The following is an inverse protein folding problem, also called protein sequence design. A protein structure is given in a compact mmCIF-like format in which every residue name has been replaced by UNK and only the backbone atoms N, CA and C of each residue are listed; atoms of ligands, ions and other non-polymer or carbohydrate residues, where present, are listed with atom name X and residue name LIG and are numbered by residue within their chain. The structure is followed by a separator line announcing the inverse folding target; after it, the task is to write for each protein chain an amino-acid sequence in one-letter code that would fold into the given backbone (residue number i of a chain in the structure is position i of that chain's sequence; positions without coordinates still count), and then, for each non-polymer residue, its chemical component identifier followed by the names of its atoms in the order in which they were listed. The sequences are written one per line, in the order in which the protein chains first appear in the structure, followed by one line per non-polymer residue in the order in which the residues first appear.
data_IF_138087311212
#
_entry.id   IF_138087311212
#
_cell.length_a   1.000
_cell.length_b   1.000
_cell.length_c   1.000
_cell.angle_alpha   90.00
_cell.angle_beta   90.00
_cell.angle_gamma   90.00
#
_symmetry.space_group_name_H-M   'P 1'
#
loop_
_entity.id
_entity.type
_entity.pdbx_description
1 polymer ?
#
# COMPACT_ATOMS: atom_id res chain seq x y z
N UNK A 1 48.00 -9.65 3.87
CA UNK A 1 47.01 -10.08 3.13
C UNK A 1 46.17 -11.21 4.10
N UNK A 2 45.03 -10.54 4.55
CA UNK A 2 43.61 -11.12 4.99
C UNK A 2 42.59 -11.28 4.35
N UNK A 3 42.18 -12.63 3.58
CA UNK A 3 41.38 -13.43 2.98
C UNK A 3 40.24 -13.40 3.64
N UNK A 4 38.85 -13.12 3.56
CA UNK A 4 37.45 -13.25 4.39
C UNK A 4 37.25 -15.07 4.28
N UNK A 5 36.85 -15.48 5.42
CA UNK A 5 35.41 -16.32 5.24
C UNK A 5 34.46 -16.41 6.55
N UNK A 6 33.18 -16.57 5.68
CA UNK A 6 32.14 -16.89 6.35
C UNK A 6 31.65 -16.36 7.31
N UNK A 7 30.37 -15.45 7.32
CA UNK A 7 29.81 -15.23 7.88
C UNK A 7 28.48 -16.48 7.85
N UNK A 8 28.07 -18.03 8.62
CA UNK A 8 27.40 -18.86 8.28
C UNK A 8 27.00 -19.08 9.98
N UNK A 9 26.30 -18.25 10.37
CA UNK A 9 25.52 -18.33 12.02
C UNK A 9 24.24 -19.00 11.11
N UNK A 10 24.28 -20.33 10.92
CA UNK A 10 22.86 -20.79 10.37
C UNK A 10 21.69 -20.75 11.02
N UNK A 11 20.70 -19.92 9.22
CA UNK A 11 19.46 -20.13 10.12
C UNK A 11 18.68 -21.06 10.94
N UNK A 12 19.23 -22.46 11.12
CA UNK A 12 19.00 -23.56 11.89
C UNK A 12 18.72 -22.89 13.68
N UNK A 13 19.56 -22.17 13.73
CA UNK A 13 19.72 -21.53 15.21
C UNK A 13 18.58 -20.75 16.03
N UNK A 14 18.06 -19.75 14.38
CA UNK A 14 16.88 -19.12 14.40
C UNK A 14 15.62 -19.96 14.57
N UNK A 15 15.10 -21.06 13.66
CA UNK A 15 14.07 -21.81 13.82
C UNK A 15 13.94 -22.61 15.03
N UNK A 16 15.63 -23.20 15.49
CA UNK A 16 15.53 -23.89 16.65
C UNK A 16 14.87 -23.01 18.30
N UNK A 17 15.37 -21.92 18.13
CA UNK A 17 14.83 -20.90 19.06
C UNK A 17 13.59 -20.46 19.33
N UNK A 18 12.67 -19.92 18.10
CA UNK A 18 11.32 -19.95 17.81
C UNK A 18 10.45 -21.19 18.41
N UNK A 19 10.64 -22.70 18.26
CA UNK A 19 10.35 -23.75 18.49
C UNK A 19 10.05 -23.92 19.85
N UNK A 20 11.02 -23.64 20.45
CA UNK A 20 11.12 -23.48 22.03
C UNK A 20 10.36 -22.48 22.61
N UNK A 21 9.92 -21.75 21.87
CA UNK A 21 9.02 -20.55 22.71
C UNK A 21 7.60 -20.69 22.31
N UNK A 22 7.43 -22.19 22.01
CA UNK A 22 6.01 -22.64 21.69
C UNK A 22 5.43 -23.60 22.75
N UNK A 23 6.16 -23.84 23.60
CA UNK A 23 5.41 -25.13 24.60
C UNK A 23 5.21 -25.11 26.08
N UNK A 24 5.46 -23.95 26.35
CA UNK A 24 4.99 -23.37 27.41
C UNK A 24 4.01 -22.36 28.15
N UNK A 25 2.59 -22.24 27.78
CA UNK A 25 1.61 -21.83 27.76
C UNK A 25 0.51 -22.66 27.87
N UNK A 26 0.41 -23.72 28.70
CA UNK A 26 -0.81 -24.85 28.95
C UNK A 26 -1.21 -24.08 30.51
N UNK A 27 -2.56 -24.17 30.31
CA UNK A 27 -3.75 -24.22 31.68
C UNK A 27 -4.42 -22.80 32.10
N UNK A 28 -5.16 -22.84 32.12
CA UNK A 28 -6.71 -23.47 33.02
C UNK A 28 -7.85 -22.81 32.69
N UNK A 29 -9.04 -23.64 32.42
CA UNK A 29 -10.35 -23.32 33.52
C UNK A 29 -11.86 -23.64 32.17
N UNK A 30 -12.36 -24.60 32.08
CA UNK A 30 -14.03 -24.81 32.36
C UNK A 30 -14.42 -23.37 31.88
N UNK A 31 -15.81 -23.47 31.35
CA UNK A 31 -17.04 -22.89 31.08
C UNK A 31 -17.81 -23.48 29.70
N UNK A 32 -18.38 -24.83 30.31
CA UNK A 32 -19.40 -25.59 29.78
C UNK A 32 -20.78 -24.77 30.28
N UNK A 33 -21.86 -23.91 29.56
CA UNK A 33 -23.32 -24.23 30.07
C UNK A 33 -23.96 -23.10 28.58
N UNK A 34 -24.61 -24.03 28.28
CA UNK A 34 -25.58 -23.91 27.26
C UNK A 34 -26.18 -22.52 26.83
N UNK A 35 -26.56 -22.14 25.80
CA UNK A 35 -27.94 -21.75 24.95
C UNK A 35 -28.20 -22.06 23.46
N UNK A 36 -29.69 -22.39 22.83
CA UNK A 36 -30.00 -23.35 22.30
C UNK A 36 -30.73 -22.16 20.96
N UNK A 37 -30.47 -22.58 19.91
CA UNK A 37 -31.73 -22.67 18.99
C UNK A 37 -31.79 -21.09 18.64
N UNK A 38 -32.22 -20.70 17.27
CA UNK A 38 -33.13 -20.03 16.59
C UNK A 38 -33.06 -18.44 16.07
N UNK A 39 -33.03 -18.63 14.91
CA UNK A 39 -34.06 -17.86 13.76
C UNK A 39 -32.94 -17.67 12.50
N UNK A 40 -33.49 -17.95 10.99
CA UNK A 40 -33.31 -17.84 10.53
C UNK A 40 -33.58 -16.55 9.65
N UNK A 41 -32.99 -15.37 9.10
CA UNK A 41 -33.48 -14.11 8.21
C UNK A 41 -32.26 -13.85 7.40
N UNK A 42 -32.80 -13.54 6.45
CA UNK A 42 -31.95 -12.94 4.74
C UNK A 42 -31.05 -12.19 5.20
N UNK A 43 -29.70 -11.94 4.07
CA UNK A 43 -29.08 -11.08 3.32
C UNK A 43 -30.03 -10.01 3.11
N UNK A 44 -29.67 -8.90 3.04
CA UNK A 44 -28.12 -8.25 2.43
C UNK A 44 -27.71 -6.89 3.16
N UNK A 45 -26.38 -6.37 2.82
CA UNK A 45 -25.64 -5.26 2.74
C UNK A 45 -26.50 -3.76 2.91
N UNK A 46 -26.25 -3.04 3.83
CA UNK A 46 -26.18 -1.27 4.02
C UNK A 46 -26.22 -1.05 5.33
N UNK A 47 -25.37 -0.50 5.66
CA UNK A 47 -24.68 -0.06 7.03
C UNK A 47 -25.27 1.40 6.77
N UNK A 48 -26.58 1.69 6.65
CA UNK A 48 -26.68 3.15 6.47
C UNK A 48 -26.23 4.14 7.92
N UNK A 49 -25.39 4.91 7.66
CA UNK A 49 -24.65 5.39 8.83
C UNK A 49 -26.27 6.98 8.79
N UNK A 50 -26.65 7.14 9.70
CA UNK A 50 -27.36 8.22 9.64
C UNK A 50 -26.16 9.23 10.30
N UNK A 51 -25.54 10.19 9.56
CA UNK A 51 -25.43 11.88 10.22
C UNK A 51 -26.18 12.88 10.40
N UNK A 52 -26.83 13.37 11.29
CA UNK A 52 -27.79 14.55 11.22
C UNK A 52 -26.97 15.73 11.05
N UNK A 53 -27.66 16.74 10.10
CA UNK A 53 -27.51 18.25 9.93
C UNK A 53 -26.33 19.04 10.74
N UNK A 54 -25.41 19.02 9.78
CA UNK A 54 -24.64 20.14 9.54
C UNK A 54 -23.91 20.10 8.55
N UNK A 55 -24.54 20.80 7.23
CA UNK A 55 -23.37 20.78 6.30
C UNK A 55 -22.81 21.73 6.69
N UNK A 56 -21.63 21.45 7.36
CA UNK A 56 -20.50 22.33 7.09
C UNK A 56 -20.06 21.96 5.57
N UNK A 57 -20.23 22.96 4.66
CA UNK A 57 -19.65 23.55 3.64
C UNK A 57 -18.23 23.55 3.42
N UNK A 58 -17.42 23.00 4.26
CA UNK A 58 -16.01 23.04 3.98
C UNK A 58 -15.85 23.41 2.76
N UNK A 59 -15.11 23.84 2.20
CA UNK A 59 -14.89 24.74 0.65
C UNK A 59 -13.81 23.57 -0.01
N UNK A 60 -13.96 22.05 -0.41
CA UNK A 60 -13.13 21.23 -1.02
C UNK A 60 -12.17 22.02 -1.65
N UNK A 61 -11.20 22.92 -1.54
CA UNK A 61 -9.82 23.51 -2.20
C UNK A 61 -9.29 22.69 -2.06
N UNK A 62 -9.09 21.53 -1.92
CA UNK A 62 -7.84 20.49 -1.95
C UNK A 62 -8.34 18.61 -2.47
N UNK A 63 -9.54 18.79 -3.04
CA UNK A 63 -9.41 17.65 -3.90
C UNK A 63 -9.04 17.43 -5.13
N UNK A 64 -8.07 16.24 -5.19
CA UNK A 64 -7.67 16.06 -6.65
C UNK A 64 -8.86 15.35 -7.79
N UNK A 65 -8.53 16.08 -9.05
CA UNK A 65 -9.55 15.86 -9.93
C UNK A 65 -9.63 14.12 -10.13
N UNK A 66 -10.04 13.32 -10.24
CA UNK A 66 -10.91 12.36 -10.42
C UNK A 66 -11.10 11.89 -11.89
N UNK A 67 -9.89 11.71 -13.10
CA UNK A 67 -9.66 11.98 -14.26
C UNK A 67 -8.62 10.61 -15.14
N UNK A 68 -8.22 10.15 -13.79
CA UNK A 68 -6.92 8.68 -14.41
C UNK A 68 -6.03 9.08 -14.90
N UNK A 69 -5.32 10.54 -14.75
CA UNK A 69 -4.17 10.91 -15.06
C UNK A 69 -3.55 11.47 -13.22
N UNK A 70 -2.14 10.83 -13.16
CA UNK A 70 -1.66 11.32 -12.37
C UNK A 70 -0.45 12.65 -12.06
N UNK A 71 -0.95 13.59 -11.44
CA UNK A 71 -0.24 15.04 -11.82
C UNK A 71 0.34 15.10 -10.63
N UNK A 72 0.74 16.76 -10.56
CA UNK A 72 1.02 17.49 -9.13
C UNK A 72 -0.02 16.93 -8.13
N UNK A 73 -0.98 17.71 -8.21
CA UNK A 73 -2.27 17.24 -7.09
C UNK A 73 -2.40 16.04 -6.91
N UNK A 74 -2.20 15.22 -7.56
CA UNK A 74 -2.41 13.55 -7.60
C UNK A 74 -1.11 13.06 -6.61
N UNK A 75 0.22 14.01 -6.77
CA UNK A 75 1.09 13.61 -5.78
C UNK A 75 1.00 13.85 -4.35
N UNK A 76 0.85 15.38 -4.20
CA UNK A 76 0.43 16.21 -3.20
C UNK A 76 -0.66 15.29 -2.13
N UNK A 77 -1.80 14.80 -3.05
CA UNK A 77 -2.91 14.12 -2.53
C UNK A 77 -2.20 13.22 -1.96
N UNK A 78 -1.35 12.05 -2.41
CA UNK A 78 -0.96 10.76 -2.22
C UNK A 78 -0.42 10.74 -0.89
N UNK A 79 1.04 11.90 -0.48
CA UNK A 79 0.98 12.61 0.56
C UNK A 79 0.75 13.08 1.66
N UNK A 80 -0.04 13.20 1.40
CA UNK A 80 -1.53 14.24 2.59
C UNK A 80 -2.14 12.91 3.06
N UNK A 81 -2.57 11.71 1.69
CA UNK A 81 -3.25 10.79 2.53
C UNK A 81 -2.52 9.72 3.11
N UNK A 82 -0.57 9.68 2.75
CA UNK A 82 -0.30 8.36 3.15
C UNK A 82 -0.13 8.90 4.92
N UNK A 83 0.34 11.13 4.92
CA UNK A 83 0.52 11.62 6.17
C UNK A 83 -0.78 10.41 7.12
N UNK A 84 -1.80 11.18 6.52
CA UNK A 84 -3.51 10.73 7.45
C UNK A 84 -3.24 8.89 8.23
N UNK A 85 -3.37 8.32 6.85
CA UNK A 85 -3.50 7.06 7.50
C UNK A 85 -2.09 6.00 7.80
N UNK A 86 -1.14 6.92 7.73
CA UNK A 86 0.50 5.99 8.18
C UNK A 86 0.99 7.06 9.36
N UNK A 87 0.51 8.19 9.50
CA UNK A 87 1.88 8.98 10.10
C UNK A 87 2.88 8.92 9.61
N UNK A 88 3.16 9.44 8.20
CA UNK A 88 4.41 9.01 7.76
C UNK A 88 5.43 10.14 7.78
N UNK A 89 4.93 11.20 8.02
CA UNK A 89 6.07 12.46 8.24
C UNK A 89 6.09 13.09 7.26
N UNK A 90 5.69 12.59 5.85
CA UNK A 90 5.88 13.39 4.50
C UNK A 90 5.90 14.78 4.36
N UNK A 91 7.19 15.66 3.65
CA UNK A 91 6.65 17.06 3.16
C UNK A 91 5.49 16.70 1.94
N UNK A 92 4.48 18.05 1.77
CA UNK A 92 3.43 17.86 0.75
C UNK A 92 3.79 18.56 0.10
N UNK A 93 4.75 18.37 -0.99
CA UNK A 93 5.58 18.97 -1.97
C UNK A 93 5.05 18.70 -3.56
N UNK A 94 4.23 17.76 -3.99
CA UNK A 94 3.35 17.25 -5.25
C UNK A 94 4.51 16.34 -5.91
N UNK A 95 5.58 16.23 -5.38
CA UNK A 95 6.62 15.39 -6.21
C UNK A 95 7.09 14.34 -5.59
N UNK A 96 6.89 13.19 -6.72
CA UNK A 96 7.56 12.40 -6.56
C UNK A 96 8.81 11.65 -6.56
N UNK A 97 9.75 11.98 -6.05
CA UNK A 97 11.53 11.90 -6.05
C UNK A 97 12.00 11.46 -6.78
N UNK A 98 13.14 11.15 -7.58
CA UNK A 98 13.95 10.49 -7.86
C UNK A 98 13.47 8.75 -8.52
N UNK A 99 12.84 8.81 -9.63
CA UNK A 99 11.87 7.41 -9.81
C UNK A 99 12.85 7.26 -11.19
N UNK A 100 13.05 5.76 -11.29
CA UNK A 100 13.83 5.24 -12.65
C UNK A 100 12.89 5.74 -13.61
N UNK A 101 13.65 6.56 -14.88
CA UNK A 101 13.74 6.76 -16.24
C UNK A 101 12.98 5.45 -16.89
N UNK A 102 13.34 4.23 -16.55
CA UNK A 102 12.88 3.12 -17.32
C UNK A 102 11.61 3.16 -17.04
N UNK A 103 10.91 3.42 -16.62
CA UNK A 103 9.76 2.99 -16.05
C UNK A 103 8.51 4.02 -16.23
N UNK A 104 9.24 4.88 -16.56
CA UNK A 104 7.96 6.18 -17.38
C UNK A 104 7.36 5.44 -18.50
N UNK A 105 8.30 4.56 -19.68
CA UNK A 105 6.86 4.54 -20.57
C UNK A 105 5.89 3.18 -20.15
N UNK A 106 6.37 2.51 -19.10
CA UNK A 106 5.05 1.91 -18.62
C UNK A 106 4.03 3.01 -17.87
N UNK A 107 4.28 3.90 -17.72
CA UNK A 107 3.37 5.14 -16.62
C UNK A 107 3.21 6.06 -17.66
N UNK A 108 2.45 5.48 -18.59
CA UNK A 108 1.67 6.89 -19.58
C UNK A 108 0.74 8.04 -19.11
N UNK A 109 0.30 7.37 -17.93
CA UNK A 109 -1.22 8.00 -17.28
C UNK A 109 -0.02 8.92 -16.23
N UNK A 110 0.65 8.98 -16.16
CA UNK A 110 1.79 9.80 -15.22
C UNK A 110 1.90 10.95 -16.44
N UNK A 111 1.71 12.45 -15.79
CA UNK A 111 1.74 13.50 -16.66
C UNK A 111 2.72 14.67 -16.29
N UNK A 112 2.97 14.79 -14.62
CA UNK A 112 2.93 15.70 -14.04
C UNK A 112 3.30 15.29 -12.73
N UNK A 113 4.22 15.97 -11.73
CA UNK A 113 4.21 15.58 -10.43
C UNK A 113 5.23 14.23 -10.31
N UNK A 114 6.03 14.14 -11.01
CA UNK A 114 7.03 12.82 -10.77
C UNK A 114 8.45 13.94 -11.41
N UNK A 115 9.89 13.41 -10.70
CA UNK A 115 11.18 13.53 -11.31
C UNK A 115 11.44 11.88 -11.64
N UNK A 116 11.71 11.98 -12.65
CA UNK A 116 12.18 10.83 -13.77
C UNK A 116 13.86 11.17 -13.56
N UNK A 117 14.72 10.32 -13.15
CA UNK A 117 16.29 10.16 -13.86
C UNK A 117 16.64 8.94 -14.04
N UNK A 118 17.66 8.78 -14.16
CA UNK A 118 18.35 7.72 -14.89
C UNK A 118 18.28 6.87 -13.95
N UNK A 119 18.23 5.19 -14.35
CA UNK A 119 18.24 4.31 -13.52
C UNK A 119 18.78 4.02 -12.29
N UNK A 120 20.26 4.55 -12.71
CA UNK A 120 21.98 4.56 -11.96
C UNK A 120 21.61 5.25 -10.73
N UNK A 121 20.77 6.69 -10.89
CA UNK A 121 20.70 7.44 -9.80
C UNK A 121 19.43 7.60 -9.08
N UNK A 122 18.85 6.34 -9.51
CA UNK A 122 17.29 6.56 -9.22
C UNK A 122 17.74 6.12 -7.35
N UNK A 123 17.39 6.96 -6.66
CA UNK A 123 17.22 6.61 -5.23
C UNK A 123 15.72 6.70 -4.24
N UNK A 124 15.21 6.89 -4.97
CA UNK A 124 13.65 6.31 -4.91
C UNK A 124 12.69 7.67 -3.93
N UNK A 125 11.85 7.18 -3.50
CA UNK A 125 10.69 8.24 -2.48
C UNK A 125 10.22 7.89 -1.49
N UNK A 126 10.19 8.90 -0.07
CA UNK A 126 9.83 8.27 1.03
C UNK A 126 7.97 8.19 0.97
N UNK A 127 7.85 9.11 -0.13
CA UNK A 127 6.27 8.52 -0.85
C UNK A 127 6.01 7.27 -1.02
N UNK A 128 6.58 7.05 -2.46
CA UNK A 128 6.45 5.40 -2.44
C UNK A 128 7.01 4.91 -1.11
N UNK A 129 7.54 4.63 -0.36
CA UNK A 129 7.96 3.58 0.52
C UNK A 129 6.47 3.67 1.60
N UNK A 130 6.30 4.87 1.60
CA UNK A 130 4.99 5.16 2.66
C UNK A 130 3.71 3.99 1.83
N UNK A 131 3.65 4.19 0.59
CA UNK A 131 2.56 3.66 -0.21
C UNK A 131 2.92 2.08 -0.42
N UNK A 132 3.93 1.85 -0.91
CA UNK A 132 4.87 0.23 -0.99
C UNK A 132 3.94 -0.17 1.04
N UNK A 133 3.94 0.44 2.10
CA UNK A 133 4.14 -0.21 3.12
C UNK A 133 2.61 -0.23 4.02
N UNK A 134 2.07 0.52 3.04
CA UNK A 134 0.71 0.97 2.85
C UNK A 134 -0.22 -0.41 2.81
N UNK A 135 0.40 -0.67 0.88
CA UNK A 135 -0.32 -1.87 0.20
C UNK A 135 -0.08 -3.07 1.12
N UNK A 136 0.85 -2.78 2.32
CA UNK A 136 1.55 -3.89 2.55
C UNK A 136 0.89 -4.28 3.86
N UNK A 137 0.02 -3.46 4.66
CA UNK A 137 -0.57 -3.08 6.01
C UNK A 137 -2.05 -3.52 5.34
N UNK A 138 -2.47 -3.38 4.51
CA UNK A 138 -4.00 -3.61 3.97
C UNK A 138 -3.77 -5.16 3.75
N UNK A 139 -2.74 -5.77 3.03
CA UNK A 139 -2.34 -7.26 2.52
C UNK A 139 -1.80 -7.80 4.09
N UNK A 140 -2.03 -9.00 4.25
CA UNK A 140 -0.97 -9.93 5.66
C UNK A 140 0.31 -9.71 4.74
N UNK A 141 1.55 -9.36 5.47
CA UNK A 141 2.56 -8.94 5.16
C UNK A 141 3.11 -10.45 4.60
N UNK A 142 2.94 -11.72 4.78
CA UNK A 142 3.20 -12.84 4.49
C UNK A 142 2.76 -12.69 2.71
N UNK A 143 1.40 -11.97 2.70
CA UNK A 143 0.78 -12.11 0.67
C UNK A 143 1.82 -11.37 0.33
N UNK A 144 2.25 -9.84 1.08
CA UNK A 144 3.42 -9.17 -0.10
C UNK A 144 4.59 -9.74 -0.43
N UNK A 145 5.28 -10.45 0.74
CA UNK A 145 6.11 -10.98 -0.06
C UNK A 145 6.14 -12.63 -0.56
N UNK A 146 5.11 -13.15 -0.90
CA UNK A 146 4.56 -14.05 -1.77
C UNK A 146 4.15 -13.35 -3.03
N UNK A 147 3.68 -12.38 -3.04
CA UNK A 147 3.42 -11.70 -4.57
C UNK A 147 4.93 -10.98 -5.16
N UNK A 148 5.85 -10.64 -4.22
CA UNK A 148 6.83 -10.10 -4.87
C UNK A 148 8.13 -11.64 -5.72
N UNK A 149 7.74 -12.76 -5.11
CA UNK A 149 8.04 -13.88 -5.32
C UNK A 149 7.42 -14.56 -6.62
N UNK A 150 5.90 -14.44 -6.77
CA UNK A 150 5.11 -14.79 -7.72
C UNK A 150 5.43 -13.84 -9.25
N UNK A 151 5.79 -12.43 -8.91
CA UNK A 151 5.68 -11.51 -10.24
C UNK A 151 7.18 -11.56 -10.43
N UNK A 152 8.29 -12.04 -9.73
CA UNK A 152 9.59 -11.83 -9.57
C UNK A 152 9.79 -10.25 -9.95
N UNK A 153 11.25 -9.47 -8.44
CA UNK A 153 11.26 -8.02 -8.55
C UNK A 153 12.50 -7.60 -7.62
N UNK A 154 13.03 -6.95 -7.69
CA UNK A 154 13.71 -6.68 -6.69
C UNK A 154 13.00 -5.08 -6.11
N UNK A 155 12.49 -5.55 -4.91
CA UNK A 155 12.03 -4.21 -4.70
C UNK A 155 12.20 -3.68 -3.22
N UNK A 156 12.75 -2.65 -3.17
CA UNK A 156 13.18 -1.52 -2.34
C UNK A 156 12.33 -0.69 -1.66
N UNK A 157 11.30 -0.80 -2.10
CA UNK A 157 10.09 0.07 -1.84
C UNK A 157 10.03 1.36 -1.76
N UNK A 158 11.05 1.90 -2.85
CA UNK A 158 10.99 3.46 -2.33
C UNK A 158 10.66 4.09 -3.78
N UNK A 159 11.50 2.93 -5.36
CA UNK A 159 11.22 3.40 -6.33
C UNK A 159 10.06 2.41 -7.29
N UNK A 160 9.33 3.40 -7.41
CA UNK A 160 8.35 3.08 -8.76
C UNK A 160 8.55 1.59 -9.13
N UNK A 161 8.30 0.40 -9.22
CA UNK A 161 8.27 -1.10 -10.10
C UNK A 161 7.04 -1.63 -10.81
N UNK A 162 7.10 -2.43 -11.16
CA UNK A 162 5.55 -2.87 -12.13
C UNK A 162 4.77 -4.00 -10.80
N UNK A 163 5.99 -4.27 -9.95
CA UNK A 163 5.27 -4.87 -8.19
C UNK A 163 4.14 -3.64 -7.63
N UNK A 164 4.79 -2.59 -7.49
CA UNK A 164 4.39 -1.34 -6.90
C UNK A 164 2.79 -1.12 -7.87
N UNK A 165 3.05 -1.16 -9.02
CA UNK A 165 1.32 -0.79 -9.62
C UNK A 165 0.71 -2.24 -9.56
N UNK A 166 0.65 -3.30 -9.71
CA UNK A 166 0.67 -4.55 -9.30
C UNK A 166 -0.53 -4.57 -8.00
N UNK A 167 0.33 -3.93 -6.69
CA UNK A 167 -0.08 -4.19 -5.81
C UNK A 167 -1.19 -2.99 -5.98
N UNK A 168 -0.65 -2.32 -6.08
CA UNK A 168 -2.24 -0.88 -6.31
C UNK A 168 -3.35 -1.21 -6.93
N UNK A 169 -2.67 -2.09 -7.92
CA UNK A 169 -3.61 -2.44 -8.53
C UNK A 169 -4.97 -4.04 -8.19
N UNK A 170 -4.00 -4.78 -7.56
CA UNK A 170 -4.87 -5.83 -6.97
C UNK A 170 -5.59 -5.06 -5.53
N UNK A 171 -5.15 -3.82 -4.92
CA UNK A 171 -5.83 -3.08 -3.55
C UNK A 171 -7.24 -2.67 -4.20
N UNK A 172 -7.39 -2.17 -5.24
CA UNK A 172 -8.34 -1.98 -5.77
C UNK A 172 -9.33 -2.84 -6.84
N UNK A 173 -8.95 -4.26 -7.34
CA UNK A 173 -9.35 -5.20 -7.44
C UNK A 173 -9.32 -5.28 -8.99
N UNK A 174 -8.55 -4.39 -9.36
CA UNK A 174 -8.50 -4.43 -10.89
C UNK A 174 -7.33 -5.30 -11.51
N UNK A 175 -7.21 -5.77 -12.81
CA UNK A 175 -6.41 -6.81 -13.32
C UNK A 175 -4.54 -5.91 -12.74
N UNK A 176 -4.15 -7.36 -12.26
CA UNK A 176 -2.42 -6.55 -12.45
C UNK A 176 -1.54 -6.69 -13.17
N UNK A 177 -2.09 -5.78 -14.24
CA UNK A 177 -0.71 -5.96 -15.53
C UNK A 177 0.24 -5.43 -15.21
N UNK A 178 0.62 -4.40 -14.21
CA UNK A 178 1.89 -3.54 -13.41
C UNK A 178 2.21 -2.17 -14.61
N UNK A 179 0.97 -1.55 -15.17
CA UNK A 179 1.21 -0.32 -15.96
C UNK A 179 -0.11 0.40 -15.70
N UNK A 180 0.22 1.71 -15.68
CA UNK A 180 -0.19 3.19 -15.34
C UNK A 180 -1.10 3.74 -16.54
N UNK A 181 -1.42 3.41 -17.56
CA UNK A 181 -2.24 3.84 -18.73
C UNK A 181 -3.09 5.31 -18.65
N UNK A 182 -2.75 5.36 -19.86
CA UNK A 182 -3.18 7.15 -20.22
C UNK A 182 -4.53 7.21 -21.05
N UNK A 183 -6.09 7.15 -20.12
CA UNK A 183 -5.92 7.42 -18.89
C UNK A 183 -5.93 5.94 -17.91
N UNK A 184 -5.85 6.00 -16.68
CA UNK A 184 -5.56 4.39 -15.82
C UNK A 184 -6.52 4.89 -14.98
N UNK A 185 -7.54 3.53 -14.52
CA UNK A 185 -8.40 3.30 -13.99
C UNK A 185 -7.54 2.97 -12.98
N UNK A 186 -6.83 2.35 -12.52
CA UNK A 186 -5.79 1.99 -10.89
C UNK A 186 -5.64 3.84 -10.96
N UNK A 187 -5.21 4.41 -11.37
CA UNK A 187 -5.06 6.04 -10.44
C UNK A 187 -6.27 6.96 -10.49
N UNK A 188 -7.59 6.60 -11.80
CA UNK A 188 -9.00 7.29 -10.89
C UNK A 188 -9.06 6.26 -9.55
N UNK A 189 -9.48 5.03 -9.26
CA UNK A 189 -9.10 4.56 -8.24
C UNK A 189 -8.64 5.61 -6.77
N UNK A 190 -7.47 5.62 -6.86
CA UNK A 190 -6.26 6.28 -6.20
C UNK A 190 -7.35 7.84 -5.39
N UNK A 191 -7.12 8.36 -7.08
CA UNK A 191 -7.65 10.00 -6.95
C UNK A 191 -8.98 9.64 -6.29
N UNK A 192 -10.07 8.81 -5.79
CA UNK A 192 -11.13 8.72 -5.50
C UNK A 192 -10.86 8.19 -3.73
N UNK A 193 -10.05 7.61 -3.61
CA UNK A 193 -9.55 7.00 -2.25
C UNK A 193 -8.77 8.08 -1.44
N UNK A 194 -8.15 8.74 -2.19
CA UNK A 194 -6.95 10.22 -1.63
C UNK A 194 -8.60 11.03 -1.19
N UNK A 195 -9.43 11.22 -2.07
CA UNK A 195 -10.33 12.44 -2.10
C UNK A 195 -11.06 11.93 -0.47
N UNK A 196 -11.53 10.58 -0.17
CA UNK A 196 -11.78 10.26 0.89
C UNK A 196 -11.48 10.91 2.25
N UNK A 197 -9.93 11.21 2.05
CA UNK A 197 -9.13 11.88 3.28
C UNK A 197 -8.86 13.03 3.22
N UNK A 198 -8.93 13.68 2.47
CA UNK A 198 -7.88 15.03 2.03
C UNK A 198 -9.14 16.08 1.34
N UNK A 199 -10.46 15.67 0.99
CA UNK A 199 -11.75 16.47 0.07
C UNK A 199 -12.12 17.17 1.42
#
# INVERSE_FOLDING_TARGET
MMREKHVGASLRTYIFILKENKMTNEHSGISRRRLVRTAAVGVPAASLLAFGSTLVTATSASAVSVDGYWGEETSAGLQRFMNAVRGAGLSVDGVISSQPSSMAPSCSGIVSGWEWVDDAQASGSPTMLAMYQWLGSGTHGQHLFLKIEEWGGNVTGYSITGVHIKLLQEHYGLTADGTLDSPSPTIEALQNEINQYVG
#
